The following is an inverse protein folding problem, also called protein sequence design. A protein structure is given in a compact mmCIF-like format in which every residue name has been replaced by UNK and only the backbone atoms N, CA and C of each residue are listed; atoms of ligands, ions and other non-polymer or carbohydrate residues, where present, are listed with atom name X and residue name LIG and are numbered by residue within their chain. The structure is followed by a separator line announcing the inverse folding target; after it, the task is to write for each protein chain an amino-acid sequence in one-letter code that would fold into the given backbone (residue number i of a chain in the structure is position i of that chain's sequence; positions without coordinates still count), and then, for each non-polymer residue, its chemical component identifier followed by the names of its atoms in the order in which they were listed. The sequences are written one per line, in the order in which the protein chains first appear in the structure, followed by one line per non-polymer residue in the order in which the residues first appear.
data_IF_923435758927
#
_entry.id   IF_923435758927
#
_cell.length_a   1.000
_cell.length_b   1.000
_cell.length_c   1.000
_cell.angle_alpha   90.00
_cell.angle_beta   90.00
_cell.angle_gamma   90.00
#
_symmetry.space_group_name_H-M   'P 1'
#
loop_
_entity.id
_entity.type
_entity.pdbx_description
1 polymer ?
#
# COMPACT_ATOMS: atom_id res chain seq x y z
N UNK A 1 12.34 0.64 -0.03
CA UNK A 1 12.04 -0.35 -0.60
C UNK A 1 11.21 -0.18 -2.09
N UNK A 2 9.68 -0.79 -1.36
CA UNK A 2 8.66 -0.52 -2.42
C UNK A 2 8.40 0.31 -3.99
N UNK A 3 8.84 1.83 -2.79
CA UNK A 3 9.19 2.96 -3.48
C UNK A 3 9.90 3.10 -4.89
N UNK A 4 11.26 2.58 -4.41
CA UNK A 4 12.52 2.80 -5.01
C UNK A 4 11.84 1.91 -6.66
N UNK A 5 11.26 0.56 -6.57
CA UNK A 5 11.02 -0.47 -7.00
C UNK A 5 9.81 0.13 -8.39
N UNK A 6 9.24 0.69 -7.63
CA UNK A 6 7.92 1.02 -8.23
C UNK A 6 8.36 2.16 -9.53
N UNK A 7 9.35 2.97 -8.97
CA UNK A 7 9.92 4.45 -9.51
C UNK A 7 10.52 3.68 -11.54
N UNK A 8 11.32 2.49 -10.92
CA UNK A 8 12.11 1.45 -11.73
C UNK A 8 11.29 1.17 -12.67
N UNK A 9 10.23 0.21 -12.00
CA UNK A 9 9.41 -0.43 -13.19
C UNK A 9 8.39 0.28 -13.72
N UNK A 10 8.49 1.65 -13.63
CA UNK A 10 7.42 2.90 -13.90
C UNK A 10 8.08 3.56 -15.55
N UNK A 11 7.31 3.04 -16.61
CA UNK A 11 7.61 3.61 -18.16
C UNK A 11 7.34 4.87 -18.18
N UNK A 12 6.59 5.49 -17.19
CA UNK A 12 5.97 6.89 -17.00
C UNK A 12 7.11 8.02 -16.92
N UNK A 13 7.98 7.97 -18.16
CA UNK A 13 8.36 9.57 -17.91
C UNK A 13 10.27 9.30 -18.49
N UNK A 14 11.23 10.18 -18.88
CA UNK A 14 12.49 10.09 -18.95
C UNK A 14 13.16 8.84 -17.44
N UNK A 15 13.89 7.97 -17.89
CA UNK A 15 14.38 6.75 -17.32
C UNK A 15 15.76 8.40 -16.72
N UNK A 16 16.15 8.88 -16.82
CA UNK A 16 16.93 9.86 -15.36
C UNK A 16 15.94 10.36 -14.27
N UNK A 17 14.98 10.82 -14.37
CA UNK A 17 13.98 11.22 -13.80
C UNK A 17 13.33 10.09 -12.88
N UNK A 18 13.48 8.36 -13.59
CA UNK A 18 12.65 7.93 -12.36
C UNK A 18 13.95 6.74 -11.43
N UNK A 19 15.37 7.26 -11.80
CA UNK A 19 16.35 6.72 -11.82
C UNK A 19 16.39 7.56 -10.60
N UNK A 20 16.49 8.99 -10.65
CA UNK A 20 16.89 9.73 -9.50
C UNK A 20 15.60 10.06 -8.81
N UNK A 21 14.39 9.83 -8.60
CA UNK A 21 13.35 9.39 -7.95
C UNK A 21 13.11 8.61 -6.87
N UNK A 22 13.65 6.88 -7.84
CA UNK A 22 14.11 6.09 -6.94
C UNK A 22 15.23 5.90 -6.07
N UNK A 23 16.49 6.72 -6.58
CA UNK A 23 17.34 7.30 -5.50
C UNK A 23 17.29 7.66 -3.95
N UNK A 24 16.28 8.63 -4.83
CA UNK A 24 15.66 9.71 -3.67
C UNK A 24 14.54 8.97 -2.48
N UNK A 25 13.77 7.78 -2.99
CA UNK A 25 12.75 7.35 -2.28
C UNK A 25 13.92 6.70 -1.53
N UNK A 26 14.93 5.84 -2.08
CA UNK A 26 15.65 4.84 -1.33
C UNK A 26 16.36 5.43 -0.22
N UNK A 27 17.03 6.80 -0.28
CA UNK A 27 17.69 7.62 0.65
C UNK A 27 17.31 7.85 1.84
N UNK A 28 15.72 8.55 1.20
CA UNK A 28 15.13 9.34 2.05
C UNK A 28 14.58 7.61 3.24
N UNK A 29 14.07 6.88 2.11
CA UNK A 29 13.56 5.31 3.51
C UNK A 29 14.49 5.23 4.26
N UNK A 30 15.43 5.12 3.85
CA UNK A 30 16.83 4.50 4.61
C UNK A 30 17.10 5.63 5.85
N UNK A 31 17.20 6.54 5.07
CA UNK A 31 17.46 7.95 6.55
C UNK A 31 16.24 7.72 7.36
N UNK A 32 14.72 7.70 6.99
CA UNK A 32 13.78 7.74 7.76
C UNK A 32 13.38 6.38 8.88
N UNK A 33 14.14 5.68 8.04
CA UNK A 33 13.83 4.27 9.19
C UNK A 33 14.55 4.52 10.35
N UNK A 34 15.95 5.00 10.00
CA UNK A 34 16.98 4.81 11.26
C UNK A 34 16.50 5.67 12.06
N UNK A 35 15.87 7.03 11.82
CA UNK A 35 15.33 8.27 12.63
C UNK A 35 13.95 8.36 12.81
N UNK A 36 13.10 6.81 12.44
CA UNK A 36 11.65 6.96 12.77
C UNK A 36 11.45 7.11 13.97
N UNK A 37 12.13 6.24 15.17
CA UNK A 37 11.97 6.29 16.56
C UNK A 37 11.76 7.79 17.24
N UNK A 38 13.08 8.34 17.21
CA UNK A 38 13.48 9.47 17.69
C UNK A 38 12.60 10.88 17.02
N UNK A 39 12.52 10.73 15.73
CA UNK A 39 11.41 11.75 15.22
C UNK A 39 9.39 11.50 15.87
N UNK A 40 9.29 10.09 15.87
CA UNK A 40 7.88 10.01 16.15
C UNK A 40 7.88 10.12 17.70
N UNK A 41 8.48 10.11 18.60
CA UNK A 41 8.48 10.22 20.05
C UNK A 41 8.53 11.86 20.13
N UNK A 42 9.56 12.51 19.36
CA UNK A 42 9.92 14.05 19.84
C UNK A 42 9.35 14.83 18.97
N UNK A 43 8.26 14.25 17.93
CA UNK A 43 7.48 15.37 16.86
C UNK A 43 6.74 16.93 17.92
N UNK A 44 6.57 17.29 18.99
CA UNK A 44 6.88 18.49 19.63
C UNK A 44 7.70 19.00 19.70
N UNK A 45 9.53 18.84 20.11
CA UNK A 45 10.27 19.18 20.44
C UNK A 45 10.43 19.54 18.52
N UNK A 46 10.56 19.05 18.07
CA UNK A 46 11.25 19.51 16.57
C UNK A 46 10.37 19.60 15.13
N UNK A 47 9.30 20.56 16.02
CA UNK A 47 7.97 20.32 14.81
C UNK A 47 8.38 20.85 13.15
N UNK A 48 9.61 21.65 13.02
CA UNK A 48 9.95 22.44 11.97
C UNK A 48 10.69 20.63 10.86
N UNK A 49 11.94 20.10 11.30
CA UNK A 49 11.74 18.73 10.95
C UNK A 49 10.94 17.82 10.79
N UNK A 50 10.40 17.71 11.76
CA UNK A 50 9.22 16.55 11.59
C UNK A 50 8.70 17.21 10.27
N UNK A 51 8.20 18.52 10.39
CA UNK A 51 7.18 18.98 8.45
C UNK A 51 7.96 18.65 7.62
N UNK A 52 8.80 19.01 7.93
CA UNK A 52 10.32 18.96 6.52
C UNK A 52 10.04 17.49 6.10
N UNK A 53 10.38 16.76 6.76
CA UNK A 53 10.45 15.28 6.42
C UNK A 53 9.01 14.74 6.10
N UNK A 54 8.09 15.44 6.85
CA UNK A 54 6.85 14.54 6.31
C UNK A 54 6.20 14.92 4.84
N UNK A 55 6.61 16.25 4.82
CA UNK A 55 6.18 16.84 3.18
C UNK A 55 7.11 16.54 2.45
N UNK A 56 8.37 16.00 2.21
CA UNK A 56 8.78 15.33 1.65
C UNK A 56 8.44 14.42 0.86
N UNK A 57 8.45 13.19 2.48
CA UNK A 57 7.65 11.55 2.57
C UNK A 57 6.42 11.79 1.76
N UNK A 58 5.11 12.98 1.67
CA UNK A 58 3.81 12.69 1.23
C UNK A 58 4.02 12.56 0.06
N UNK A 59 4.83 13.49 -0.71
CA UNK A 59 4.91 13.97 -2.43
C UNK A 59 5.90 13.16 -2.86
N UNK A 60 6.51 12.09 -1.97
CA UNK A 60 7.13 10.55 -2.61
C UNK A 60 6.26 9.46 -2.24
N UNK A 61 4.93 9.64 -1.42
CA UNK A 61 4.06 8.44 -1.59
C UNK A 61 3.05 8.91 -2.60
N UNK A 62 3.17 10.14 -2.94
CA UNK A 62 1.61 10.56 -3.77
C UNK A 62 2.33 10.29 -5.45
N UNK A 63 3.60 10.61 -5.47
CA UNK A 63 3.74 9.66 -6.64
C UNK A 63 4.42 8.75 -7.28
N UNK A 64 4.63 7.89 -5.87
CA UNK A 64 4.64 6.33 -6.46
C UNK A 64 3.09 6.02 -6.34
N UNK A 65 2.47 6.46 -5.43
CA UNK A 65 0.86 6.21 -5.76
C UNK A 65 0.38 6.61 -7.10
N UNK A 66 0.72 7.39 -7.64
CA UNK A 66 0.64 7.99 -8.86
C UNK A 66 0.51 7.16 -9.96
N UNK A 67 2.26 6.74 -10.18
CA UNK A 67 2.69 5.96 -11.25
C UNK A 67 2.15 4.47 -10.81
N UNK A 68 1.87 3.64 -9.67
CA UNK A 68 1.20 2.41 -9.96
C UNK A 68 -0.40 2.62 -9.62
N UNK A 69 -0.99 3.52 -9.28
CA UNK A 69 -2.44 3.26 -9.19
C UNK A 69 -3.27 4.46 -10.42
N UNK A 70 -2.35 5.13 -10.65
CA UNK A 70 -2.69 5.96 -11.71
C UNK A 70 -3.47 7.44 -10.89
N UNK A 71 -4.38 7.73 -11.68
CA UNK A 71 -5.08 9.43 -11.30
C UNK A 71 -6.48 8.92 -9.91
N UNK A 72 -6.89 7.86 -10.32
CA UNK A 72 -8.24 7.45 -9.20
C UNK A 72 -8.24 7.41 -7.79
N UNK A 73 -6.38 6.70 -7.52
CA UNK A 73 -6.70 6.76 -6.08
C UNK A 73 -6.15 7.44 -5.53
N UNK A 74 -5.76 8.70 -6.80
CA UNK A 74 -5.05 10.05 -6.13
C UNK A 74 -6.47 11.20 -5.68
N UNK A 75 -7.05 10.77 -6.70
CA UNK A 75 -8.30 11.58 -6.54
C UNK A 75 -9.19 11.51 -5.02
N UNK A 76 -9.01 9.96 -5.02
CA UNK A 76 -10.21 9.54 -3.77
C UNK A 76 -9.32 9.97 -2.22
N UNK A 77 -7.61 9.82 -2.43
CA UNK A 77 -6.68 10.18 -1.10
C UNK A 77 -6.56 11.84 -1.10
N UNK A 78 -7.27 12.60 -2.07
CA UNK A 78 -7.38 13.98 -1.88
C UNK A 78 -8.72 14.32 -1.85
N UNK A 79 -9.69 13.60 -1.87
CA UNK A 79 -11.17 13.60 -1.46
C UNK A 79 -10.59 13.56 0.41
N UNK A 80 -10.58 12.56 0.54
CA UNK A 80 -10.49 11.97 2.06
C UNK A 80 -9.47 13.42 3.02
N UNK A 81 -8.63 14.05 2.19
CA UNK A 81 -7.38 14.83 2.93
C UNK A 81 -8.47 16.17 2.84
N UNK A 82 -9.01 16.27 2.17
CA UNK A 82 -9.99 17.46 1.79
C UNK A 82 -11.13 17.52 2.90
N UNK A 83 -11.48 16.39 3.15
CA UNK A 83 -12.59 15.79 3.99
C UNK A 83 -12.02 16.67 5.55
N UNK A 84 -10.83 15.74 6.20
CA UNK A 84 -10.37 16.06 6.83
C UNK A 84 -9.82 17.69 6.96
N UNK A 85 -9.93 17.91 6.19
CA UNK A 85 -9.19 19.71 6.27
C UNK A 85 -10.61 20.53 6.53
N UNK A 86 -11.64 20.18 5.66
CA UNK A 86 -12.64 20.94 6.15
C UNK A 86 -14.06 20.33 6.69
N UNK A 87 -13.97 19.01 7.93
CA UNK A 87 -14.75 18.84 8.26
C UNK A 87 -15.45 19.35 9.23
N UNK A 88 -14.91 20.28 9.40
CA UNK A 88 -15.59 21.91 10.70
C UNK A 88 -16.89 22.23 9.99
N UNK A 89 -16.90 22.04 8.58
CA UNK A 89 -17.94 23.41 7.72
C UNK A 89 -19.35 22.08 8.02
N UNK A 90 -19.28 20.78 8.00
CA UNK A 90 -19.70 19.71 7.25
C UNK A 90 -20.76 19.87 9.01
N UNK A 91 -22.29 20.22 8.63
CA UNK A 91 -23.29 19.52 10.10
C UNK A 91 -23.50 18.52 9.94
N UNK A 92 -24.37 17.81 11.24
CA UNK A 92 -24.76 16.30 11.55
C UNK A 92 -23.48 15.75 12.00
N UNK A 93 -23.87 14.15 11.46
CA UNK A 93 -23.04 13.24 12.14
C UNK A 93 -21.58 13.23 11.84
N UNK A 94 -21.63 13.81 10.19
CA UNK A 94 -20.06 14.01 9.71
C UNK A 94 -19.35 15.43 10.14
N UNK A 95 -19.84 15.85 11.13
CA UNK A 95 -18.89 16.94 11.78
C UNK A 95 -18.02 16.90 12.89
N UNK A 96 -16.41 16.86 12.34
CA UNK A 96 -15.76 16.85 13.03
C UNK A 96 -14.59 17.72 13.36
N UNK A 97 -13.65 18.00 14.15
CA UNK A 97 -12.92 19.03 14.35
C UNK A 97 -11.80 18.79 13.32
N UNK A 98 -11.75 19.87 12.66
CA UNK A 98 -11.02 20.21 11.72
C UNK A 98 -9.32 20.45 12.15
N UNK A 99 -8.48 19.59 11.30
CA UNK A 99 -7.21 19.43 11.52
C UNK A 99 -6.02 20.11 10.58
N UNK A 100 -5.75 20.94 10.90
CA UNK A 100 -4.54 21.87 10.50
C UNK A 100 -3.63 21.19 9.55
N UNK A 101 -3.55 21.48 8.28
CA UNK A 101 -2.56 20.72 7.14
C UNK A 101 -1.56 20.43 7.80
N UNK A 102 -0.70 21.08 7.99
CA UNK A 102 1.02 20.62 8.90
C UNK A 102 0.71 19.55 9.38
N UNK A 103 -0.42 19.43 10.37
CA UNK A 103 -0.77 18.52 11.68
C UNK A 103 -1.22 17.06 10.66
N UNK A 104 -1.88 17.34 9.90
CA UNK A 104 -2.33 15.90 9.03
C UNK A 104 -1.17 15.53 8.13
N UNK A 105 -0.14 16.20 7.58
CA UNK A 105 0.98 15.76 6.79
C UNK A 105 1.76 15.27 7.94
N UNK A 106 2.23 15.61 9.06
CA UNK A 106 2.93 15.30 9.97
C UNK A 106 2.27 13.64 10.43
N UNK A 107 1.39 14.11 10.60
CA UNK A 107 0.42 12.60 10.96
C UNK A 107 0.01 11.05 10.42
N UNK A 108 0.24 11.79 9.22
CA UNK A 108 0.07 10.73 7.78
C UNK A 108 1.67 9.89 7.82
N UNK A 109 2.90 10.27 8.06
CA UNK A 109 3.90 10.28 8.16
C UNK A 109 4.75 9.79 9.10
N UNK A 110 4.76 10.22 10.22
CA UNK A 110 5.42 10.23 11.40
C UNK A 110 4.82 9.74 12.72
N UNK A 111 3.61 9.55 12.31
CA UNK A 111 2.79 8.63 13.90
C UNK A 111 2.46 7.04 13.20
N UNK A 112 3.03 6.67 14.37
CA UNK A 112 2.91 5.10 14.66
C UNK A 112 1.75 4.07 13.94
N UNK A 113 0.43 5.19 14.16
CA UNK A 113 -0.66 4.36 14.05
C UNK A 113 -0.94 4.81 12.05
N UNK A 114 0.09 5.49 11.73
CA UNK A 114 -0.67 5.97 10.29
C UNK A 114 0.47 4.96 8.88
N UNK A 115 0.63 5.54 7.97
CA UNK A 115 1.10 4.66 6.77
C UNK A 115 2.23 3.97 7.19
N UNK A 116 3.40 4.78 7.60
CA UNK A 116 4.29 4.33 8.06
C UNK A 116 5.04 3.81 9.15
N UNK A 117 3.81 3.40 9.97
CA UNK A 117 3.67 2.50 11.21
C UNK A 117 3.08 1.55 11.18
N UNK A 118 1.60 1.51 11.71
CA UNK A 118 1.03 0.27 11.76
C UNK A 118 0.77 -0.53 10.19
N UNK A 119 0.51 0.60 9.08
CA UNK A 119 -0.14 -0.38 7.70
C UNK A 119 1.09 -0.93 7.26
N UNK A 120 2.00 -0.37 7.18
CA UNK A 120 3.61 -0.72 6.76
C UNK A 120 4.15 -1.73 7.23
N UNK A 121 4.00 -2.07 9.05
CA UNK A 121 4.37 -3.27 9.61
C UNK A 121 3.20 -4.35 9.25
N UNK A 122 2.13 -4.36 8.78
CA UNK A 122 1.38 -5.27 8.75
C UNK A 122 1.90 -5.98 7.02
N UNK A 123 2.14 -4.47 6.31
CA UNK A 123 2.58 -5.09 4.59
C UNK A 123 3.60 -6.12 4.86
N UNK A 124 4.41 -5.49 5.46
CA UNK A 124 5.86 -6.27 5.90
C UNK A 124 5.66 -7.85 6.33
N UNK A 125 5.29 -7.64 7.39
CA UNK A 125 4.84 -9.01 8.15
C UNK A 125 4.37 -9.85 7.94
N UNK A 126 3.13 -9.66 7.48
CA UNK A 126 2.12 -10.31 6.70
C UNK A 126 1.89 -10.80 5.48
N UNK A 127 2.12 -9.76 4.59
CA UNK A 127 1.81 -9.55 3.07
C UNK A 127 2.88 -10.55 2.51
N UNK A 128 4.22 -9.53 2.81
CA UNK A 128 5.39 -9.87 2.02
C UNK A 128 5.54 -11.93 2.41
N UNK A 129 5.48 -12.69 3.39
CA UNK A 129 6.04 -13.54 3.67
C UNK A 129 4.15 -14.27 2.97
N UNK A 130 2.87 -14.01 2.85
CA UNK A 130 2.16 -14.62 2.21
C UNK A 130 2.36 -14.55 0.50
N UNK A 131 2.96 -13.06 0.24
CA UNK A 131 3.03 -13.63 -1.36
C UNK A 131 4.06 -14.43 -1.42
N UNK A 132 5.33 -15.15 -0.50
CA UNK A 132 6.29 -15.56 -0.86
C UNK A 132 5.67 -16.83 -1.04
N UNK A 133 5.02 -17.25 0.23
CA UNK A 133 4.65 -18.66 0.02
C UNK A 133 3.41 -18.80 -1.00
N UNK A 134 2.47 -17.91 -0.99
CA UNK A 134 2.18 -18.24 -2.68
C UNK A 134 2.57 -18.80 -4.00
N UNK A 135 3.70 -17.80 -3.69
CA UNK A 135 4.72 -18.12 -5.08
C UNK A 135 5.48 -19.71 -5.11
N UNK A 136 5.70 -19.45 -3.53
CA UNK A 136 6.44 -20.90 -3.25
C UNK A 136 5.50 -22.49 -3.72
N UNK A 137 4.46 -22.24 -3.37
CA UNK A 137 3.24 -23.28 -3.72
C UNK A 137 2.78 -23.25 -5.49
N UNK A 138 2.76 -22.19 -6.24
CA UNK A 138 2.91 -22.12 -7.29
C UNK A 138 3.99 -22.47 -8.19
N UNK A 139 5.02 -22.52 -7.14
CA UNK A 139 6.49 -23.20 -7.94
C UNK A 139 6.53 -24.60 -7.48
N UNK A 140 5.78 -25.15 -6.60
CA UNK A 140 5.99 -26.54 -6.26
C UNK A 140 4.80 -26.81 -7.05
N UNK A 141 4.14 -26.76 -7.82
CA UNK A 141 2.44 -27.58 -8.70
C UNK A 141 1.73 -27.24 -8.03
N UNK A 142 1.53 -26.35 -7.27
CA UNK A 142 0.10 -26.17 -6.33
C UNK A 142 -1.29 -25.81 -7.32
N UNK A 143 -0.62 -25.13 -8.28
CA UNK A 143 -1.92 -25.25 -9.51
C UNK A 143 -2.26 -26.07 -9.86
N UNK A 144 -1.49 -27.33 -10.35
CA UNK A 144 -2.15 -28.58 -10.79
C UNK A 144 -3.04 -29.12 -9.83
N UNK A 145 -2.24 -29.11 -8.27
CA UNK A 145 -3.04 -30.13 -7.51
C UNK A 145 -4.95 -29.51 -6.99
N UNK A 146 -4.56 -28.05 -6.85
CA UNK A 146 -6.03 -27.43 -6.87
C UNK A 146 -7.09 -27.80 -8.34
N UNK A 147 -6.01 -27.59 -9.62
CA UNK A 147 -7.04 -28.24 -10.78
C UNK A 147 -7.57 -29.34 -10.35
N UNK A 148 -6.58 -30.46 -9.99
CA UNK A 148 -6.75 -31.81 -10.37
C UNK A 148 -8.05 -31.96 -9.03
N UNK A 149 -7.71 -31.38 -7.53
CA UNK A 149 -8.63 -31.25 -6.70
C UNK A 149 -10.26 -30.77 -6.90
N UNK A 150 -10.40 -29.69 -7.91
CA UNK A 150 -11.83 -29.31 -8.14
C UNK A 150 -12.11 -30.04 -9.13
N UNK A 151 -11.87 -30.64 -10.36
CA UNK A 151 -12.01 -32.33 -11.00
C UNK A 151 -12.62 -32.95 -10.63
N UNK A 152 -12.00 -33.31 -9.14
CA UNK A 152 -12.59 -34.13 -8.39
C UNK A 152 -14.01 -34.49 -7.53
N UNK A 153 -13.88 -32.66 -6.97
CA UNK A 153 -14.73 -32.41 -6.73
C UNK A 153 -16.26 -32.25 -7.06
N UNK A 154 -16.02 -31.91 -8.53
CA UNK A 154 -17.36 -31.22 -9.46
C UNK A 154 -17.33 -31.82 -10.64
N UNK A 155 -16.06 -32.62 -11.11
CA UNK A 155 -16.44 -32.95 -12.52
C UNK A 155 -17.07 -33.97 -13.38
N UNK A 156 -18.09 -34.94 -12.42
CA UNK A 156 -19.36 -35.22 -12.42
C UNK A 156 -20.32 -34.84 -11.92
N UNK A 157 -20.82 -33.83 -12.07
CA UNK A 157 -22.12 -33.28 -11.79
C UNK A 157 -22.20 -32.01 -13.07
N UNK A 158 -23.68 -32.08 -13.19
CA UNK A 158 -24.24 -31.12 -14.44
C UNK A 158 -23.44 -29.83 -14.13
N UNK A 159 -23.03 -29.07 -15.21
CA UNK A 159 -22.36 -27.44 -15.19
C UNK A 159 -21.01 -28.19 -14.91
N UNK A 160 -20.54 -29.39 -14.43
CA UNK A 160 -19.02 -29.74 -13.80
C UNK A 160 -17.58 -28.20 -14.45
N UNK A 161 -18.10 -28.03 -15.48
CA UNK A 161 -16.52 -27.11 -16.08
C UNK A 161 -16.95 -25.85 -15.26
N UNK A 162 -17.88 -25.26 -14.96
CA UNK A 162 -17.92 -23.86 -14.69
C UNK A 162 -18.30 -24.13 -12.78
N UNK A 163 -18.23 -25.57 -12.19
CA UNK A 163 -18.18 -25.08 -11.08
C UNK A 163 -16.64 -25.78 -10.77
N UNK A 164 -15.86 -26.27 -11.40
CA UNK A 164 -14.76 -26.58 -11.36
C UNK A 164 -13.63 -25.05 -11.75
N UNK A 165 -13.90 -24.13 -12.45
CA UNK A 165 -13.37 -22.98 -12.44
C UNK A 165 -13.81 -22.20 -11.25
N UNK A 166 -14.57 -22.00 -10.53
CA UNK A 166 -15.31 -21.60 -9.48
C UNK A 166 -13.93 -22.01 -8.45
N UNK A 167 -14.64 -23.50 -8.25
CA UNK A 167 -13.95 -23.57 -6.86
C UNK A 167 -12.15 -23.81 -6.86
N UNK A 168 -11.66 -23.76 -8.42
CA UNK A 168 -10.42 -23.81 -8.77
C UNK A 168 -10.11 -22.46 -8.39
N UNK A 169 -10.69 -21.33 -8.74
CA UNK A 169 -10.59 -20.22 -8.40
C UNK A 169 -10.16 -19.42 -6.86
N UNK A 170 -11.48 -19.97 -6.38
CA UNK A 170 -11.60 -20.26 -4.85
C UNK A 170 -10.56 -20.85 -4.52
N UNK A 171 -9.94 -22.22 -4.64
CA UNK A 171 -8.83 -22.45 -3.71
C UNK A 171 -7.82 -21.53 -3.82
N UNK A 172 -7.32 -21.18 -5.15
CA UNK A 172 -6.19 -20.23 -5.66
C UNK A 172 -6.65 -18.89 -4.66
N UNK A 173 -7.63 -18.28 -4.60
CA UNK A 173 -7.40 -17.01 -4.43
C UNK A 173 -7.43 -17.36 -2.85
N UNK A 174 -7.87 -18.17 -1.95
CA UNK A 174 -7.43 -18.38 -0.34
C UNK A 174 -6.40 -18.59 -0.07
N UNK A 175 -5.52 -18.94 -0.81
CA UNK A 175 -3.99 -19.06 -0.69
C UNK A 175 -3.03 -17.97 -1.24
N UNK A 176 -3.82 -17.13 -2.77
CA UNK A 176 -2.64 -16.79 -2.99
C UNK A 176 -3.02 -15.19 -2.70
N UNK A 177 -3.99 -15.12 -1.79
CA UNK A 177 -4.99 -13.43 -0.99
C UNK A 177 -5.49 -12.60 -2.20
N UNK A 178 -5.55 -13.22 -3.77
CA UNK A 178 -5.47 -12.43 -4.60
C UNK A 178 -7.04 -12.92 -5.65
N UNK A 179 -8.00 -12.15 -5.81
CA UNK A 179 -8.97 -12.64 -6.59
C UNK A 179 -8.80 -12.75 -8.16
N UNK A 180 -8.01 -13.92 -8.56
CA UNK A 180 -8.09 -14.31 -10.22
C UNK A 180 -9.30 -14.61 -11.17
#
# INVERSE_FOLDING_TARGET
LAMAVTYLSSSAGPRWVSLTAAFASLVFGVWLAYRFPTLSENVFYYPTEALIVSMVGFVLIVESVRRTMGWSLIVILGCVCAYALFSSYFSGPLQSRSIAPNRLVTFLILDSASLAGAALTIAVAVVVPFLILSQLLLATGGSAFFSDLSLALAGRRRGGAGKIAILGSAFFGSVSGSAV
#
